data_IF_572021890015
#
_entry.id   IF_572021890015
#
_cell.length_a   1.000
_cell.length_b   1.000
_cell.length_c   1.000
_cell.angle_alpha   90.00
_cell.angle_beta   90.00
_cell.angle_gamma   90.00
#
_symmetry.space_group_name_H-M   'P 1'
#
loop_
_entity.id
_entity.type
_entity.pdbx_description
1 polymer ?
#
# COMPACT_ATOMS: atom_id res chain seq x y z
N UNK A 1 -4.47 12.20 -19.34
CA UNK A 1 -3.81 12.06 -19.93
C UNK A 1 -2.35 12.14 -20.68
N UNK A 2 -2.52 13.74 -21.38
CA UNK A 2 -1.37 14.47 -21.72
C UNK A 2 -0.10 14.16 -20.84
N UNK A 3 1.04 13.18 -21.27
CA UNK A 3 2.51 13.93 -20.60
C UNK A 3 3.15 15.06 -20.27
N UNK A 4 3.35 15.22 -19.65
CA UNK A 4 3.83 16.83 -19.53
C UNK A 4 5.25 16.51 -18.54
N UNK A 5 6.56 17.37 -19.42
CA UNK A 5 8.14 17.14 -18.50
C UNK A 5 7.95 18.35 -17.74
N UNK A 6 7.70 18.47 -16.66
CA UNK A 6 8.21 19.56 -15.65
C UNK A 6 9.26 19.48 -14.92
N UNK A 7 9.49 20.64 -14.09
CA UNK A 7 10.75 20.54 -13.12
C UNK A 7 11.54 19.32 -13.32
N UNK A 8 12.12 18.54 -14.33
CA UNK A 8 12.64 17.52 -14.46
C UNK A 8 12.12 16.27 -14.16
N UNK A 9 10.88 16.30 -14.14
CA UNK A 9 9.81 15.04 -13.86
C UNK A 9 8.91 14.81 -15.23
N UNK A 10 8.68 13.54 -15.22
CA UNK A 10 7.54 13.21 -16.36
C UNK A 10 6.15 13.01 -15.16
N UNK A 11 5.56 14.14 -15.97
CA UNK A 11 3.74 13.78 -15.10
C UNK A 11 3.14 13.11 -15.81
N UNK A 12 2.17 12.07 -15.64
CA UNK A 12 1.18 11.46 -16.60
C UNK A 12 0.65 10.49 -15.65
N UNK A 13 -0.79 10.22 -16.07
CA UNK A 13 -1.29 9.17 -15.30
C UNK A 13 -0.57 7.70 -15.51
N UNK A 14 -0.03 6.82 -14.58
CA UNK A 14 0.75 5.38 -14.52
C UNK A 14 2.36 6.14 -14.90
N UNK A 15 2.61 6.86 -14.87
CA UNK A 15 4.17 7.08 -14.95
C UNK A 15 5.31 6.81 -13.52
N UNK A 16 4.42 6.73 -12.41
CA UNK A 16 5.36 6.31 -11.68
C UNK A 16 4.48 5.15 -10.88
N UNK A 17 3.32 5.14 -11.53
CA UNK A 17 2.43 3.51 -11.09
C UNK A 17 1.90 2.84 -12.02
N UNK A 18 1.88 1.95 -12.99
CA UNK A 18 3.73 1.92 -13.02
C UNK A 18 4.15 1.31 -13.59
N UNK A 19 3.80 2.30 -15.32
CA UNK A 19 4.59 2.12 -16.49
C UNK A 19 5.96 2.53 -16.39
N UNK A 20 6.06 3.82 -15.65
CA UNK A 20 7.68 3.58 -15.13
C UNK A 20 8.63 2.31 -14.63
N UNK A 21 8.32 1.15 -13.71
CA UNK A 21 8.80 0.28 -13.37
C UNK A 21 8.82 -0.65 -14.44
N UNK A 22 7.40 -1.17 -15.35
CA UNK A 22 7.43 -1.71 -16.39
C UNK A 22 8.63 -1.36 -17.30
N UNK A 23 9.11 0.07 -17.66
CA UNK A 23 10.00 0.71 -18.75
C UNK A 23 11.08 0.32 -17.72
N UNK A 24 11.64 0.29 -16.66
CA UNK A 24 12.87 -0.27 -16.51
C UNK A 24 13.15 -1.61 -16.45
N UNK A 25 12.47 -2.58 -16.45
CA UNK A 25 12.37 -3.70 -16.93
C UNK A 25 13.03 -4.41 -18.19
N UNK A 26 11.62 -3.26 -19.03
CA UNK A 26 12.31 -3.58 -20.53
C UNK A 26 13.59 -3.32 -20.49
N UNK A 27 14.26 -1.89 -20.31
CA UNK A 27 15.38 -1.73 -20.11
C UNK A 27 16.74 -2.40 -19.59
N UNK A 28 15.98 -3.05 -18.47
CA UNK A 28 17.17 -4.13 -18.06
C UNK A 28 16.84 -5.12 -19.06
N UNK A 29 16.31 -5.91 -19.23
CA UNK A 29 16.28 -6.80 -20.44
C UNK A 29 16.69 -6.61 -21.69
N UNK A 30 16.49 -5.52 -21.88
CA UNK A 30 17.69 -4.88 -23.52
C UNK A 30 18.86 -4.54 -23.12
N UNK A 31 19.54 -4.45 -22.07
CA UNK A 31 20.78 -4.38 -21.62
C UNK A 31 21.50 -5.59 -21.54
N UNK A 32 20.79 -7.22 -20.76
CA UNK A 32 21.24 -8.14 -20.60
C UNK A 32 21.42 -8.74 -21.70
N UNK A 33 20.37 -8.66 -22.99
CA UNK A 33 20.70 -9.03 -23.68
C UNK A 33 21.61 -8.73 -24.70
N UNK A 34 21.63 -7.44 -25.06
CA UNK A 34 22.74 -6.21 -25.70
C UNK A 34 24.01 -7.33 -25.22
N UNK A 35 24.53 -7.40 -23.46
CA UNK A 35 26.07 -7.24 -23.34
C UNK A 35 25.94 -8.77 -23.18
N UNK A 36 25.46 -9.65 -23.37
CA UNK A 36 25.52 -11.23 -23.38
C UNK A 36 25.40 -11.47 -21.77
N UNK A 37 24.76 -11.21 -21.36
CA UNK A 37 24.08 -11.08 -19.93
C UNK A 37 23.49 -12.07 -19.15
N UNK A 38 22.17 -12.28 -20.55
CA UNK A 38 21.39 -13.34 -20.16
C UNK A 38 20.90 -14.60 -20.43
N UNK A 39 21.04 -15.39 -19.38
CA UNK A 39 21.52 -16.96 -18.67
C UNK A 39 19.99 -18.10 -18.90
N UNK A 40 18.82 -16.90 -18.87
CA UNK A 40 17.32 -17.47 -18.98
C UNK A 40 16.40 -17.33 -20.10
N UNK A 41 15.26 -17.81 -19.84
CA UNK A 41 14.06 -17.51 -20.66
C UNK A 41 13.34 -16.10 -19.98
N UNK A 42 13.06 -15.14 -20.50
CA UNK A 42 12.38 -13.76 -19.92
C UNK A 42 11.00 -14.53 -20.65
N UNK A 43 9.79 -14.19 -19.75
CA UNK A 43 8.37 -13.79 -19.92
C UNK A 43 7.73 -12.63 -19.85
N UNK A 44 7.04 -11.83 -20.02
CA UNK A 44 6.80 -10.67 -19.57
C UNK A 44 4.93 -11.26 -20.30
N UNK A 45 4.70 -10.69 -18.57
CA UNK A 45 2.69 -10.77 -18.53
C UNK A 45 2.32 -9.44 -18.24
N UNK A 46 1.72 -8.45 -19.01
CA UNK A 46 1.42 -6.97 -19.09
C UNK A 46 -0.04 -7.05 -19.18
N UNK A 47 -0.60 -6.66 -17.86
CA UNK A 47 -2.25 -6.19 -17.90
C UNK A 47 -2.10 -4.76 -17.59
N UNK A 48 -3.65 -4.61 -17.96
CA UNK A 48 -4.09 -2.96 -17.99
C UNK A 48 -5.12 -2.91 -17.41
N UNK A 49 -5.67 -3.68 -16.36
CA UNK A 49 -6.98 -3.77 -15.47
C UNK A 49 -6.23 -3.80 -13.97
N UNK A 50 -5.26 -3.38 -13.57
CA UNK A 50 -4.64 -3.97 -12.09
C UNK A 50 -5.40 -2.94 -11.47
N UNK A 51 -6.06 -1.63 -11.63
CA UNK A 51 -6.71 -0.73 -11.18
C UNK A 51 -8.20 -0.62 -10.77
N UNK A 52 -8.37 -1.74 -11.26
CA UNK A 52 -10.20 -2.46 -11.18
C UNK A 52 -10.15 -3.49 -10.78
N UNK A 53 -9.06 -4.28 -10.20
CA UNK A 53 -9.22 -5.06 -9.28
C UNK A 53 -8.59 -6.80 -10.74
N UNK A 54 -7.89 -6.43 -11.74
CA UNK A 54 -7.53 -7.20 -12.55
C UNK A 54 -8.64 -8.67 -13.13
N UNK A 55 -9.46 -7.46 -13.37
CA UNK A 55 -10.44 -8.12 -14.09
C UNK A 55 -9.90 -9.48 -15.39
N UNK A 56 -10.38 -10.71 -14.89
CA UNK A 56 -9.59 -11.83 -16.19
C UNK A 56 -8.43 -12.34 -15.91
N UNK A 57 -7.39 -11.59 -15.32
CA UNK A 57 -5.90 -12.31 -14.83
C UNK A 57 -5.94 -13.50 -14.38
N UNK A 58 -6.94 -13.78 -13.46
CA UNK A 58 -7.06 -15.02 -13.03
C UNK A 58 -7.45 -16.28 -13.74
N UNK A 59 -8.35 -15.93 -14.35
CA UNK A 59 -8.83 -16.77 -15.74
C UNK A 59 -7.95 -16.94 -16.67
N UNK A 60 -7.24 -15.95 -17.36
CA UNK A 60 -6.18 -16.49 -17.99
C UNK A 60 -4.69 -16.85 -17.28
N UNK A 61 -4.69 -16.77 -16.67
CA UNK A 61 -3.39 -17.91 -15.51
C UNK A 61 -3.88 -18.76 -15.59
N UNK A 62 -5.27 -19.66 -15.23
CA UNK A 62 -5.72 -21.08 -15.48
C UNK A 62 -5.65 -21.06 -16.48
N UNK A 63 -6.12 -20.64 -17.98
CA UNK A 63 -6.04 -21.40 -18.90
C UNK A 63 -4.59 -21.76 -19.43
N UNK A 64 -3.55 -20.44 -19.29
CA UNK A 64 -2.01 -20.52 -19.79
C UNK A 64 -1.29 -21.15 -18.64
N UNK A 65 -1.35 -21.81 -17.60
CA UNK A 65 -0.39 -22.67 -16.90
C UNK A 65 1.05 -22.85 -17.42
N UNK A 66 0.59 -23.94 -18.27
CA UNK A 66 2.14 -24.23 -18.89
C UNK A 66 2.85 -23.20 -20.03
N UNK A 67 2.04 -21.94 -20.36
CA UNK A 67 2.67 -20.63 -21.00
C UNK A 67 3.42 -19.95 -20.38
N UNK A 68 2.73 -20.26 -18.76
CA UNK A 68 3.31 -18.92 -17.65
C UNK A 68 3.81 -19.64 -16.45
N UNK A 69 4.33 -21.39 -16.87
CA UNK A 69 5.55 -22.38 -16.14
C UNK A 69 6.44 -21.17 -15.86
N UNK A 70 7.26 -21.16 -14.53
CA UNK A 70 8.55 -20.11 -14.71
C UNK A 70 8.83 -20.64 -13.55
N UNK A 71 10.10 -20.36 -13.08
CA UNK A 71 11.18 -20.71 -12.01
C UNK A 71 10.72 -19.82 -11.07
N UNK A 72 11.02 -18.27 -11.24
CA UNK A 72 11.03 -16.99 -10.88
C UNK A 72 9.70 -16.15 -11.01
N UNK A 73 9.13 -15.42 -10.41
CA UNK A 73 7.95 -14.13 -10.88
C UNK A 73 8.95 -12.93 -10.60
N UNK A 74 9.25 -11.93 -11.14
CA UNK A 74 9.50 -10.86 -10.43
C UNK A 74 8.28 -9.48 -11.03
N UNK A 75 7.76 -9.02 -9.83
CA UNK A 75 6.41 -8.26 -9.79
C UNK A 75 7.53 -6.95 -9.36
N UNK A 76 7.55 -5.69 -10.27
CA UNK A 76 8.19 -4.53 -9.57
C UNK A 76 7.31 -3.10 -9.20
N UNK A 77 5.65 -3.42 -9.32
CA UNK A 77 4.24 -2.32 -8.57
C UNK A 77 5.55 -2.21 -7.22
N UNK A 78 6.63 -1.53 -6.91
CA UNK A 78 7.11 -0.77 -6.41
C UNK A 78 7.59 0.61 -6.30
N UNK A 79 8.06 0.68 -5.27
CA UNK A 79 9.05 2.18 -5.24
C UNK A 79 10.31 2.14 -4.63
N UNK A 80 11.14 3.18 -5.13
CA UNK A 80 12.34 3.50 -4.29
C UNK A 80 12.40 4.17 -2.99
N UNK A 81 12.88 4.02 -2.18
CA UNK A 81 12.99 4.80 -1.24
C UNK A 81 13.39 6.02 -1.10
N UNK A 82 14.23 6.37 -2.70
CA UNK A 82 14.70 7.86 -2.74
C UNK A 82 15.37 7.46 -4.30
N UNK A 83 15.44 8.74 -4.92
CA UNK A 83 15.82 8.89 -5.94
C UNK A 83 17.38 8.44 -6.20
N UNK A 84 18.51 8.13 -5.35
CA UNK A 84 19.54 7.32 -4.84
C UNK A 84 20.05 6.36 -4.36
N UNK A 85 18.33 5.91 -3.65
CA UNK A 85 18.32 4.76 -2.71
C UNK A 85 17.60 3.97 -4.09
N UNK A 86 18.19 2.96 -4.54
CA UNK A 86 17.19 1.87 -5.44
C UNK A 86 17.31 0.03 -4.11
N UNK A 87 16.15 0.02 -4.07
CA UNK A 87 15.41 -0.59 -3.40
C UNK A 87 14.87 -2.00 -3.74
N UNK A 88 14.96 -3.26 -3.38
CA UNK A 88 13.75 -4.46 -3.68
C UNK A 88 13.29 -5.00 -2.53
N UNK A 89 12.06 -4.70 -2.98
CA UNK A 89 10.97 -5.17 -1.96
C UNK A 89 10.87 -6.88 -1.57
N UNK A 90 10.62 -7.07 -0.41
CA UNK A 90 11.33 -8.79 -0.72
C UNK A 90 9.67 -9.39 0.12
N UNK A 91 8.66 -8.35 0.55
CA UNK A 91 7.47 -8.78 1.16
C UNK A 91 6.59 -7.30 1.14
N UNK A 92 5.31 -7.51 0.77
CA UNK A 92 4.21 -6.81 1.48
C UNK A 92 3.41 -6.69 2.46
N UNK A 93 3.15 -5.87 2.98
CA UNK A 93 2.32 -6.17 3.98
C UNK A 93 0.51 -6.94 4.00
N UNK A 94 0.00 -7.73 4.17
CA UNK A 94 -1.42 -8.03 3.77
C UNK A 94 -2.50 -6.95 3.84
N UNK A 95 -3.61 -7.30 2.89
CA UNK A 95 -4.80 -6.30 3.08
C UNK A 95 -5.95 -7.46 3.34
N UNK A 96 -6.94 -6.67 4.33
CA UNK A 96 -8.09 -6.37 4.63
C UNK A 96 -9.25 -5.76 4.27
N UNK A 97 -10.22 -5.60 2.75
CA UNK A 97 -11.11 -4.63 3.22
C UNK A 97 -12.36 -4.79 3.32
N UNK A 98 -13.05 -3.72 4.88
CA UNK A 98 -14.09 -4.35 5.59
C UNK A 98 -15.32 -2.63 5.42
N UNK A 99 -16.20 -3.22 5.32
CA UNK A 99 -17.54 -2.01 5.14
C UNK A 99 -18.17 -2.40 6.50
N UNK A 100 -18.87 -1.05 6.79
CA UNK A 100 -19.03 -1.69 8.48
C UNK A 100 -20.42 -0.49 8.42
N UNK A 101 -21.73 -0.74 8.54
CA UNK A 101 -22.93 -0.52 8.39
C UNK A 101 -23.56 -0.31 9.87
N UNK A 102 -23.78 1.04 10.35
CA UNK A 102 -24.47 1.29 11.31
C UNK A 102 -25.89 2.11 11.19
N UNK A 103 -26.61 0.52 11.47
CA UNK A 103 -28.65 0.96 11.35
C UNK A 103 -28.51 1.30 12.37
N UNK A 104 -29.47 2.98 12.18
CA UNK A 104 -30.61 3.54 13.33
C UNK A 104 -31.97 3.09 13.41
N UNK A 105 -32.46 4.00 13.85
CA UNK A 105 -34.18 4.14 13.96
C UNK A 105 -34.61 3.81 12.41
N UNK A 106 -35.97 3.29 12.37
CA UNK A 106 -36.47 3.05 10.93
C UNK A 106 -36.88 3.91 10.20
N UNK A 107 -36.74 5.09 10.66
CA UNK A 107 -37.16 6.78 9.66
C UNK A 107 -36.09 7.50 10.27
N UNK A 108 -36.18 8.98 9.50
CA UNK A 108 -35.11 10.10 10.21
C UNK A 108 -36.37 10.81 11.54
N UNK A 109 -35.26 11.32 12.26
CA UNK A 109 -36.28 11.63 13.71
C UNK A 109 -35.69 12.75 13.83
N UNK A 110 -36.48 14.13 14.16
CA UNK A 110 -36.51 15.18 14.67
C UNK A 110 -35.43 15.64 15.77
N UNK A 111 -33.80 16.21 15.93
CA UNK A 111 -33.24 16.39 16.75
C UNK A 111 -33.79 17.12 18.02
N UNK A 112 -34.62 17.89 17.65
CA UNK A 112 -34.86 18.39 19.28
C UNK A 112 -36.39 18.00 19.77
N UNK A 113 -36.59 17.11 19.45
CA UNK A 113 -37.77 16.05 20.07
C UNK A 113 -37.19 14.84 20.39
N UNK A 114 -36.08 14.25 19.48
CA UNK A 114 -35.60 12.78 20.04
C UNK A 114 -33.86 12.92 19.86
N UNK A 115 -33.47 13.86 19.85
CA UNK A 115 -31.69 14.15 20.40
C UNK A 115 -31.86 13.91 22.08
N UNK A 116 -30.80 13.16 22.54
CA UNK A 116 -30.34 12.51 23.69
C UNK A 116 -31.26 11.39 24.13
N UNK A 117 -32.00 11.25 23.45
CA UNK A 117 -33.00 9.75 24.04
C UNK A 117 -32.85 8.77 22.87
N UNK A 118 -32.31 8.95 21.69
CA UNK A 118 -32.07 7.49 20.66
C UNK A 118 -30.27 7.70 20.21
N UNK A 119 -30.14 6.70 20.16
CA UNK A 119 -28.47 6.69 19.73
C UNK A 119 -28.34 7.22 17.79
N UNK A 120 -27.76 8.31 18.02
CA UNK A 120 -27.41 8.37 16.40
C UNK A 120 -26.51 7.48 15.86
N UNK A 121 -26.88 7.15 14.86
CA UNK A 121 -25.50 6.23 13.90
C UNK A 121 -24.47 6.42 13.67
N UNK A 122 -24.68 7.48 12.91
CA UNK A 122 -23.13 8.28 12.78
C UNK A 122 -22.43 8.44 13.94
N UNK A 123 -22.71 9.01 15.22
CA UNK A 123 -22.15 9.29 16.36
C UNK A 123 -21.61 7.91 16.59
N UNK A 124 -22.14 6.58 16.75
CA UNK A 124 -22.12 5.96 17.26
C UNK A 124 -20.54 4.94 16.63
N UNK A 125 -21.30 5.08 15.35
CA UNK A 125 -19.97 4.98 14.13
C UNK A 125 -18.41 5.52 14.12
N UNK A 126 -18.58 6.79 14.73
CA UNK A 126 -17.57 7.55 14.85
C UNK A 126 -16.77 7.35 16.25
N UNK A 127 -17.52 6.75 17.23
CA UNK A 127 -17.03 6.41 18.31
C UNK A 127 -16.41 4.89 18.24
N UNK A 128 -17.18 4.05 17.01
CA UNK A 128 -16.63 2.98 17.19
C UNK A 128 -15.24 2.89 16.94
N UNK A 129 -14.90 3.72 15.58
CA UNK A 129 -13.91 4.14 14.49
C UNK A 129 -12.55 4.51 15.23
N UNK A 130 -12.91 5.77 16.52
CA UNK A 130 -12.11 6.60 17.17
C UNK A 130 -11.34 5.44 18.14
N UNK A 131 -12.40 4.52 18.57
CA UNK A 131 -11.79 3.15 19.66
C UNK A 131 -10.85 2.62 18.86
N UNK A 132 -10.51 2.13 17.48
CA UNK A 132 -10.08 0.69 17.19
C UNK A 132 -8.39 1.48 17.08
N UNK A 133 -7.82 2.45 17.27
CA UNK A 133 -6.45 3.16 17.45
C UNK A 133 -6.25 3.55 18.44
N UNK A 134 -5.54 3.07 19.70
CA UNK A 134 -5.06 3.84 21.01
C UNK A 134 -3.72 4.98 20.75
N UNK A 135 -3.72 5.74 21.59
CA UNK A 135 -3.41 6.64 21.84
C UNK A 135 -1.52 6.41 21.44
N UNK A 136 -1.45 4.86 21.20
CA UNK A 136 -0.08 4.60 20.92
C UNK A 136 0.43 3.92 19.60
N UNK A 137 -0.63 4.34 18.80
CA UNK A 137 -1.16 3.98 17.60
C UNK A 137 -1.26 2.96 17.16
N UNK A 138 -1.68 1.92 18.52
CA UNK A 138 -1.87 0.20 18.28
C UNK A 138 -3.06 0.03 18.05
N UNK A 139 -3.81 -0.76 17.18
CA UNK A 139 -5.24 -1.05 16.91
C UNK A 139 -5.85 -1.73 18.19
N UNK A 140 -6.41 -1.94 18.80
CA UNK A 140 -7.35 -2.18 19.83
C UNK A 140 -8.15 -3.62 19.63
N UNK A 141 -8.46 -3.95 18.56
CA UNK A 141 -9.57 -5.00 18.20
C UNK A 141 -8.77 -6.18 18.79
N UNK A 142 -9.49 -7.33 19.29
CA UNK A 142 -9.20 -8.45 19.85
C UNK A 142 -8.46 -9.21 19.16
N UNK A 143 -7.52 -9.98 19.14
CA UNK A 143 -6.80 -11.07 18.50
C UNK A 143 -6.12 -10.39 17.41
N UNK A 144 -5.85 -9.24 17.23
CA UNK A 144 -5.45 -8.38 16.18
C UNK A 144 -4.19 -8.95 15.76
N UNK A 145 -3.78 -8.85 16.60
CA UNK A 145 -2.03 -8.83 17.03
C UNK A 145 -1.56 -10.76 17.18
N UNK A 146 -2.78 -11.43 17.48
CA UNK A 146 -2.10 -12.91 17.41
C UNK A 146 -1.17 -13.48 16.35
N UNK A 147 -1.21 -13.11 15.23
CA UNK A 147 -0.36 -13.16 14.19
C UNK A 147 0.26 -12.41 13.46
N UNK A 148 0.70 -11.20 14.23
CA UNK A 148 1.50 -10.38 13.82
C UNK A 148 3.25 -10.43 14.01
N UNK A 149 3.93 -10.94 13.25
CA UNK A 149 5.27 -11.09 13.60
C UNK A 149 5.77 -9.85 13.85
N UNK A 150 6.90 -10.48 15.02
CA UNK A 150 7.75 -9.04 15.60
C UNK A 150 8.65 -8.60 14.91
N UNK A 151 8.74 -7.91 14.81
CA UNK A 151 10.19 -7.19 13.90
C UNK A 151 11.40 -7.57 14.33
N UNK A 152 12.04 -8.86 13.60
CA UNK A 152 13.03 -9.11 14.46
C UNK A 152 14.26 -8.29 14.28
N UNK A 153 15.46 -7.77 15.36
CA UNK A 153 16.97 -7.48 15.73
C UNK A 153 17.21 -7.39 14.30
N UNK A 154 17.27 -7.84 13.29
CA UNK A 154 18.29 -8.14 11.87
C UNK A 154 17.42 -6.70 11.29
N UNK A 155 16.04 -7.17 10.93
CA UNK A 155 15.24 -6.60 10.43
C UNK A 155 15.18 -4.91 10.79
N UNK A 156 15.73 -4.92 12.19
CA UNK A 156 15.42 -3.79 12.63
C UNK A 156 16.90 -2.45 12.08
N UNK A 157 18.03 -3.40 12.29
CA UNK A 157 19.00 -3.19 11.87
C UNK A 157 19.09 -2.91 10.04
N UNK A 158 18.57 -3.38 9.31
CA UNK A 158 18.34 -3.40 8.05
C UNK A 158 17.91 -1.95 7.47
N UNK A 159 16.62 -1.99 8.06
CA UNK A 159 15.65 -0.75 7.96
C UNK A 159 16.33 0.53 8.21
N UNK A 160 17.36 0.31 9.74
CA UNK A 160 17.84 1.13 10.11
C UNK A 160 19.13 1.44 9.47
N UNK A 161 19.35 0.91 8.90
CA UNK A 161 20.70 1.36 7.41
C UNK A 161 20.21 2.29 6.34
N UNK A 162 18.90 2.19 5.80
CA UNK A 162 18.50 2.68 4.93
C UNK A 162 18.73 4.38 5.10
N UNK A 163 19.33 5.04 3.76
CA UNK A 163 19.51 6.42 3.98
C UNK A 163 17.82 6.81 4.12
N UNK A 164 17.00 7.46 4.96
CA UNK A 164 15.75 7.91 5.17
C UNK A 164 16.05 9.50 5.82
N UNK A 165 15.52 10.29 4.86
CA UNK A 165 15.76 11.54 5.71
C UNK A 165 13.72 11.42 6.22
N UNK A 166 13.44 11.90 7.31
CA UNK A 166 12.35 12.24 7.79
C UNK A 166 11.46 13.56 7.24
N UNK A 167 12.84 14.13 7.52
CA UNK A 167 12.18 15.90 7.67
C UNK A 167 11.92 15.94 6.35
N UNK A 168 12.68 15.38 5.12
CA UNK A 168 12.37 15.72 4.02
C UNK A 168 11.11 14.99 3.39
N UNK A 169 10.86 13.97 3.85
CA UNK A 169 9.50 12.97 4.02
C UNK A 169 8.49 14.25 3.96
N UNK A 170 8.48 14.52 5.16
CA UNK A 170 6.87 15.56 6.10
C UNK A 170 7.14 16.42 4.73
N UNK A 171 7.87 17.05 4.87
CA UNK A 171 8.00 18.36 3.55
C UNK A 171 7.61 17.70 2.30
N UNK A 172 7.95 16.79 1.62
CA UNK A 172 7.48 16.44 0.82
C UNK A 172 5.98 15.51 0.41
N UNK A 173 5.63 15.69 1.66
CA UNK A 173 3.81 15.02 2.08
C UNK A 173 3.04 16.15 2.29
N UNK A 174 3.82 17.40 3.01
CA UNK A 174 3.16 18.62 3.50
C UNK A 174 2.47 18.18 4.78
N UNK A 175 3.15 17.74 5.44
CA UNK A 175 3.17 17.27 7.30
C UNK A 175 3.59 17.75 7.85
N UNK A 176 3.06 18.63 9.11
CA UNK A 176 4.24 18.93 10.47
C UNK A 176 4.47 17.99 11.09
N UNK A 177 3.45 17.01 11.25
CA UNK A 177 4.69 15.90 12.12
C UNK A 177 3.92 14.21 11.60
N UNK A 178 4.43 12.87 12.05
CA UNK A 178 4.41 12.09 11.55
C UNK A 178 3.37 11.03 12.60
N UNK A 179 2.64 10.04 12.07
CA UNK A 179 1.95 9.50 13.24
C UNK A 179 1.93 7.55 13.12
N UNK A 180 1.61 7.05 13.76
CA UNK A 180 1.61 5.71 13.73
C UNK A 180 1.75 4.97 14.81
N UNK A 181 2.16 3.56 15.11
CA UNK A 181 2.14 3.00 15.99
C UNK A 181 3.79 3.20 16.74
N UNK A 182 3.69 3.88 18.16
CA UNK A 182 4.83 4.09 18.97
C UNK A 182 6.21 2.78 18.92
N UNK A 183 7.37 3.18 19.02
CA UNK A 183 8.45 2.25 19.52
C UNK A 183 8.65 1.52 17.90
N UNK A 184 8.21 2.01 16.55
CA UNK A 184 8.79 1.70 15.64
C UNK A 184 8.96 3.22 14.65
N UNK A 185 10.11 2.76 13.64
CA UNK A 185 10.34 4.32 12.68
C UNK A 185 9.58 4.07 11.17
N UNK A 186 9.45 5.19 10.87
CA UNK A 186 8.47 5.16 9.83
C UNK A 186 8.55 4.52 8.81
N UNK A 187 9.65 4.01 8.59
CA UNK A 187 10.01 2.23 7.70
C UNK A 187 9.61 1.48 7.96
N UNK A 188 9.73 0.86 9.31
CA UNK A 188 9.14 0.17 10.13
C UNK A 188 7.47 0.09 9.78
N UNK A 189 6.45 1.22 10.09
CA UNK A 189 5.70 1.35 9.92
C UNK A 189 4.97 0.82 8.57
N UNK A 190 5.31 1.42 7.63
CA UNK A 190 5.41 1.51 6.70
C UNK A 190 5.70 0.14 6.21
N UNK A 191 6.32 -0.73 6.14
CA UNK A 191 6.44 -2.19 5.34
C UNK A 191 5.96 -3.10 6.54
N UNK A 192 6.39 -3.10 7.78
CA UNK A 192 6.35 -4.23 8.78
C UNK A 192 4.87 -4.57 9.72
N UNK A 193 4.59 -3.22 10.03
CA UNK A 193 3.65 -2.91 11.06
C UNK A 193 2.43 -2.80 10.53
N UNK A 194 1.27 -3.05 11.27
CA UNK A 194 -0.16 -3.04 10.88
C UNK A 194 -0.78 -1.64 10.58
N UNK A 195 -1.59 -1.46 9.94
CA UNK A 195 -2.42 -0.04 9.49
C UNK A 195 -3.79 -0.24 9.81
N UNK A 196 -4.57 1.11 10.43
CA UNK A 196 -6.08 0.95 9.94
C UNK A 196 -6.18 2.27 9.60
N UNK A 197 -6.86 2.43 8.18
CA UNK A 197 -7.07 3.35 7.77
C UNK A 197 -8.47 3.51 7.13
N UNK A 198 -9.35 4.79 7.43
CA UNK A 198 -10.33 5.00 6.95
C UNK A 198 -10.73 5.40 5.74
N UNK A 199 -10.88 4.75 4.60
CA UNK A 199 -10.81 5.51 3.09
C UNK A 199 -12.05 6.16 2.74
N UNK A 200 -13.00 6.10 3.52
CA UNK A 200 -14.74 6.34 3.61
C UNK A 200 -15.82 6.60 4.00
N UNK A 201 -16.03 7.85 4.09
CA UNK A 201 -18.13 7.53 4.80
C UNK A 201 -18.71 8.02 3.88
N UNK A 202 -19.91 7.79 4.24
CA UNK A 202 -21.07 8.20 2.95
C UNK A 202 -22.70 7.44 3.93
#
# INVERSE_FOLDING_TARGET
FEPVVKDGKLWARGADDDKGQGFIQLKAFEIAVKEGLLRCNVKFLIEGGEEIGSPGVEAFCKEHLDLLKCDVILVSDTSMVGLDTPSITTGLRGLAYWEIEVTGPNRDLHSGIFGGTVANPINELCKMLAGVVDENGRITLPHFYDKVETVSTQERAMLGAVPYDEEKYKAAIGVKELSGEKGYSTLERNSCRPSFDVCGIW
#
